data_IF_105086948128
#
_entry.id   IF_105086948128
#
_cell.length_a   1.000
_cell.length_b   1.000
_cell.length_c   1.000
_cell.angle_alpha   90.00
_cell.angle_beta   90.00
_cell.angle_gamma   90.00
#
_symmetry.space_group_name_H-M   'P 1'
#
loop_
_entity.id
_entity.type
_entity.pdbx_description
1 polymer ?
#
# COMPACT_ATOMS: atom_id res chain seq x y z
N UNK A 1 -48.84 15.26 -23.43
CA UNK A 1 -48.02 14.62 -22.03
C UNK A 1 -46.67 14.47 -22.35
N UNK A 2 -46.30 13.14 -22.66
CA UNK A 2 -45.05 12.63 -22.87
C UNK A 2 -43.88 13.26 -23.50
N UNK A 3 -44.35 14.29 -24.59
CA UNK A 3 -43.33 15.43 -25.23
C UNK A 3 -43.15 16.37 -23.89
N UNK A 4 -43.78 16.48 -22.86
CA UNK A 4 -43.35 17.54 -22.12
C UNK A 4 -42.10 16.83 -21.21
N UNK A 5 -42.70 15.58 -21.10
CA UNK A 5 -41.87 14.92 -19.88
C UNK A 5 -40.26 14.50 -20.16
N UNK A 6 -40.14 14.33 -21.97
CA UNK A 6 -38.73 14.39 -22.90
C UNK A 6 -38.27 15.67 -22.49
N UNK A 7 -39.08 16.53 -22.89
CA UNK A 7 -38.26 17.85 -22.64
C UNK A 7 -37.34 18.14 -20.78
N UNK A 8 -38.58 17.70 -20.06
CA UNK A 8 -37.58 18.23 -18.55
C UNK A 8 -36.17 17.12 -18.16
N UNK A 9 -36.22 15.94 -18.70
CA UNK A 9 -35.68 15.05 -18.86
C UNK A 9 -34.24 15.05 -19.32
N UNK A 10 -34.21 16.07 -20.60
CA UNK A 10 -33.35 16.25 -21.43
C UNK A 10 -32.69 17.69 -21.01
N UNK A 11 -33.35 18.59 -20.20
CA UNK A 11 -32.81 19.53 -19.64
C UNK A 11 -32.07 19.34 -18.48
N UNK A 12 -32.95 18.32 -17.36
CA UNK A 12 -32.51 17.86 -15.98
C UNK A 12 -30.97 17.21 -16.27
N UNK A 13 -30.49 16.34 -17.47
CA UNK A 13 -29.56 15.67 -17.56
C UNK A 13 -28.53 16.71 -18.28
N UNK A 14 -28.94 17.64 -19.04
CA UNK A 14 -27.93 18.72 -19.27
C UNK A 14 -27.39 19.61 -18.22
N UNK A 15 -27.71 19.99 -17.76
CA UNK A 15 -27.63 20.82 -16.16
C UNK A 15 -26.65 20.03 -15.10
N UNK A 16 -27.08 18.84 -14.94
CA UNK A 16 -26.47 17.67 -14.50
C UNK A 16 -25.03 17.98 -14.65
N UNK A 17 -24.85 17.78 -15.97
CA UNK A 17 -23.79 16.93 -16.78
C UNK A 17 -22.44 18.39 -16.31
N UNK A 18 -23.00 19.08 -16.78
CA UNK A 18 -22.18 20.80 -16.66
C UNK A 18 -21.77 21.12 -14.91
N UNK A 19 -22.88 20.84 -14.08
CA UNK A 19 -22.07 20.73 -12.89
C UNK A 19 -21.71 19.70 -12.00
N UNK A 20 -21.46 18.81 -13.07
CA UNK A 20 -20.54 17.31 -12.40
C UNK A 20 -19.00 18.24 -12.84
N UNK A 21 -18.93 18.74 -13.42
CA UNK A 21 -17.47 19.03 -14.38
C UNK A 21 -16.70 19.79 -13.83
N UNK A 22 -17.25 20.59 -12.50
CA UNK A 22 -16.43 21.62 -11.80
C UNK A 22 -16.17 21.36 -10.32
N UNK A 23 -15.77 19.99 -10.10
CA UNK A 23 -14.90 20.04 -9.03
C UNK A 23 -13.95 20.24 -8.75
N UNK A 24 -13.20 21.26 -7.85
CA UNK A 24 -11.80 21.66 -7.79
C UNK A 24 -11.14 21.01 -6.74
N UNK A 25 -10.46 19.84 -7.32
CA UNK A 25 -9.47 18.94 -6.36
C UNK A 25 -9.25 19.54 -5.40
N UNK A 26 -9.49 20.43 -4.44
CA UNK A 26 -8.30 19.99 -3.30
C UNK A 26 -7.82 18.84 -2.98
N UNK A 27 -6.25 19.03 -2.83
CA UNK A 27 -5.07 18.06 -2.93
C UNK A 27 -5.01 17.50 -1.16
N UNK A 28 -6.81 17.42 -0.27
CA UNK A 28 -6.92 16.85 0.84
C UNK A 28 -7.12 15.34 0.90
N UNK A 29 -7.32 14.64 -0.34
CA UNK A 29 -8.14 13.86 -0.18
C UNK A 29 -6.57 12.31 -0.31
N UNK A 30 -6.37 12.02 0.59
CA UNK A 30 -5.82 10.26 0.68
C UNK A 30 -6.65 9.52 -0.52
N UNK A 31 -7.02 9.97 -1.46
CA UNK A 31 -8.08 8.96 -2.17
C UNK A 31 -7.72 9.02 -3.71
N UNK A 32 -6.69 7.97 -4.28
CA UNK A 32 -6.15 7.43 -5.66
C UNK A 32 -5.49 6.65 -5.22
N UNK A 33 -5.03 5.30 -5.42
CA UNK A 33 -4.32 4.20 -5.35
C UNK A 33 -3.86 4.35 -6.18
N UNK A 34 -4.15 4.91 -7.59
CA UNK A 34 -2.88 5.24 -8.44
C UNK A 34 -2.23 6.22 -8.23
N UNK A 35 -2.41 7.27 -7.59
CA UNK A 35 -1.62 7.91 -7.21
C UNK A 35 -0.19 7.51 -6.35
N UNK A 36 -0.62 6.26 -5.29
CA UNK A 36 0.71 5.66 -5.01
C UNK A 36 1.02 4.71 -5.66
N UNK A 37 0.53 4.26 -6.69
CA UNK A 37 1.10 3.16 -7.63
C UNK A 37 2.41 3.95 -8.74
N UNK A 38 1.52 5.07 -9.20
CA UNK A 38 2.16 5.96 -9.57
C UNK A 38 3.76 6.63 -9.23
N UNK A 39 3.57 6.99 -8.32
CA UNK A 39 4.80 7.43 -6.86
C UNK A 39 5.61 6.37 -6.65
N UNK A 40 5.23 5.74 -6.88
CA UNK A 40 6.19 3.80 -6.29
C UNK A 40 7.67 3.97 -7.08
N UNK A 41 8.50 3.69 -6.50
CA UNK A 41 10.02 3.56 -6.92
C UNK A 41 10.06 2.36 -8.05
N UNK A 42 10.46 2.57 -9.12
CA UNK A 42 10.40 1.07 -9.96
C UNK A 42 9.28 0.30 -10.62
N UNK A 43 8.27 1.53 -10.64
CA UNK A 43 6.38 1.01 -10.39
C UNK A 43 6.92 -0.41 -11.66
N UNK A 44 7.33 -0.94 -12.94
CA UNK A 44 7.01 -1.82 -13.44
C UNK A 44 7.93 -3.08 -13.15
N UNK A 45 8.63 -3.01 -12.11
CA UNK A 45 9.48 -4.22 -10.87
C UNK A 45 8.63 -4.30 -10.24
N UNK A 46 7.95 -3.38 -9.38
CA UNK A 46 7.01 -3.44 -8.13
C UNK A 46 5.55 -4.07 -8.70
N UNK A 47 5.28 -4.00 -9.79
CA UNK A 47 4.04 -4.41 -9.91
C UNK A 47 4.23 -6.03 -10.56
N UNK A 48 5.14 -5.83 -11.01
CA UNK A 48 5.69 -7.17 -11.75
C UNK A 48 6.15 -8.40 -10.61
N UNK A 49 7.21 -8.04 -9.55
CA UNK A 49 7.47 -8.95 -9.07
C UNK A 49 6.95 -8.25 -7.26
N UNK A 50 5.77 -7.71 -6.76
CA UNK A 50 5.61 -7.22 -5.75
C UNK A 50 4.34 -6.50 -5.25
N UNK A 51 3.93 -5.90 -4.42
CA UNK A 51 3.44 -5.09 -4.55
C UNK A 51 3.32 -3.49 -3.59
N UNK A 52 2.86 -2.23 -4.60
CA UNK A 52 3.10 -1.18 -4.22
C UNK A 52 2.42 -0.87 -2.37
N UNK A 53 3.23 0.02 -1.63
CA UNK A 53 3.28 0.18 -0.21
C UNK A 53 3.40 1.64 0.39
N UNK A 54 2.63 1.72 1.46
CA UNK A 54 2.90 3.12 1.82
C UNK A 54 3.95 3.02 2.88
N UNK A 55 5.44 3.55 3.07
CA UNK A 55 6.39 3.11 3.84
C UNK A 55 5.90 3.95 4.83
N UNK A 56 6.19 3.94 6.55
CA UNK A 56 6.05 4.66 7.61
C UNK A 56 6.75 5.13 8.44
N UNK A 57 7.77 6.21 8.68
CA UNK A 57 9.05 6.07 9.03
C UNK A 57 8.47 6.85 10.87
N UNK A 58 8.43 6.41 11.35
CA UNK A 58 8.11 6.88 12.90
C UNK A 58 9.37 6.25 14.07
N UNK A 59 9.15 7.22 15.18
CA UNK A 59 10.30 6.97 16.26
C UNK A 59 9.61 6.74 17.50
N UNK A 60 9.49 5.83 18.15
CA UNK A 60 9.20 5.38 19.08
C UNK A 60 9.77 5.88 20.39
N UNK A 61 9.60 6.12 21.28
CA UNK A 61 10.64 6.68 22.72
C UNK A 61 10.03 5.75 23.93
N UNK A 62 10.88 5.09 24.62
CA UNK A 62 10.52 5.08 25.53
C UNK A 62 11.43 4.93 26.62
N UNK A 63 10.31 5.75 27.83
CA UNK A 63 10.93 6.05 28.91
C UNK A 63 11.00 5.16 30.00
N UNK A 64 11.98 5.31 31.32
CA UNK A 64 11.69 4.07 31.97
C UNK A 64 11.98 4.54 33.58
N UNK A 65 11.42 5.90 33.71
CA UNK A 65 11.68 6.65 34.86
C UNK A 65 11.12 8.19 34.59
N UNK A 66 9.85 8.42 34.96
CA UNK A 66 9.05 7.50 34.67
C UNK A 66 8.71 6.93 33.62
N UNK A 67 7.91 5.29 33.56
CA UNK A 67 7.66 4.66 32.00
C UNK A 67 6.76 5.32 31.33
N UNK A 68 6.88 5.56 30.68
CA UNK A 68 6.06 6.47 29.37
C UNK A 68 6.12 6.12 27.77
N UNK A 69 5.92 6.39 26.85
CA UNK A 69 6.24 5.41 25.65
C UNK A 69 5.49 7.11 24.78
N UNK A 70 5.99 7.74 23.93
CA UNK A 70 5.77 8.35 22.97
C UNK A 70 6.09 8.03 21.33
N UNK A 71 5.42 8.98 20.51
CA UNK A 71 5.82 8.27 19.21
C UNK A 71 5.71 9.33 18.05
N UNK A 72 6.61 9.67 17.58
CA UNK A 72 6.75 11.07 16.59
C UNK A 72 5.69 11.36 15.50
N UNK A 73 5.32 11.82 15.03
CA UNK A 73 5.01 12.49 13.69
C UNK A 73 5.28 11.35 12.68
N UNK A 74 4.92 10.46 11.89
CA UNK A 74 5.29 9.65 11.11
C UNK A 74 5.46 10.22 9.27
N UNK A 75 6.60 9.73 8.88
CA UNK A 75 7.03 10.46 7.78
C UNK A 75 6.52 9.43 6.64
N UNK A 76 5.62 9.43 5.52
CA UNK A 76 5.01 8.66 4.87
C UNK A 76 5.45 9.33 3.16
N UNK A 77 6.24 7.49 2.83
CA UNK A 77 6.75 7.50 1.86
C UNK A 77 6.24 6.36 0.64
N UNK A 78 6.39 6.62 -0.54
CA UNK A 78 5.99 5.41 -1.23
C UNK A 78 7.11 4.56 -1.58
N UNK A 79 7.04 2.95 -1.54
CA UNK A 79 7.33 1.73 -1.38
C UNK A 79 6.79 0.95 -1.90
N UNK A 80 7.69 -0.34 -2.58
CA UNK A 80 6.93 -1.69 -2.66
C UNK A 80 7.50 -2.77 -1.55
N UNK A 81 6.42 -3.61 -1.50
CA UNK A 81 7.29 -5.16 -0.71
C UNK A 81 6.81 -5.96 -1.82
N UNK A 82 8.24 -7.25 -1.93
CA UNK A 82 8.02 -7.77 -3.13
C UNK A 82 7.57 -8.89 -2.50
N UNK A 83 7.04 -9.88 -3.31
CA UNK A 83 6.36 -11.24 -3.09
C UNK A 83 7.54 -12.34 -2.60
N UNK A 84 6.95 -13.28 -1.60
CA UNK A 84 8.34 -13.80 -1.31
C UNK A 84 8.46 -14.85 -2.19
N UNK A 85 8.37 -15.05 -3.06
CA UNK A 85 8.83 -16.06 -4.19
C UNK A 85 9.62 -15.07 -5.14
N UNK A 86 9.91 -14.09 -5.54
CA UNK A 86 10.31 -12.84 -6.05
C UNK A 86 11.35 -12.61 -5.47
N UNK A 87 11.62 -12.72 -4.26
CA UNK A 87 12.77 -11.93 -3.59
C UNK A 87 14.29 -12.41 -3.87
N UNK A 88 14.37 -13.14 -4.92
CA UNK A 88 15.85 -12.84 -5.90
C UNK A 88 15.98 -12.60 -7.29
N UNK A 89 14.96 -11.36 -6.92
CA UNK A 89 15.16 -10.12 -8.00
C UNK A 89 16.20 -9.35 -7.17
N UNK A 90 15.72 -8.92 -6.27
CA UNK A 90 16.98 -7.94 -5.49
C UNK A 90 18.14 -8.41 -5.54
N UNK A 91 18.45 -10.13 -5.43
CA UNK A 91 19.74 -10.53 -5.34
C UNK A 91 20.82 -10.15 -6.70
N UNK A 92 19.54 -10.56 -7.78
CA UNK A 92 19.78 -10.51 -9.14
C UNK A 92 20.91 -9.30 -9.75
N UNK A 93 19.92 -8.19 -9.11
CA UNK A 93 20.43 -6.56 -9.55
C UNK A 93 21.44 -6.63 -8.34
N UNK A 94 21.98 -7.45 -7.41
CA UNK A 94 22.97 -7.22 -6.23
C UNK A 94 22.78 -5.56 -5.63
N UNK A 95 21.66 -5.74 -5.13
CA UNK A 95 21.04 -5.05 -4.05
C UNK A 95 21.08 -5.86 -2.57
N UNK A 96 20.79 -7.35 -2.67
CA UNK A 96 20.70 -7.78 -1.72
C UNK A 96 22.12 -8.98 -1.80
N UNK A 97 22.35 -9.71 -0.69
CA UNK A 97 23.67 -10.68 -1.06
C UNK A 97 22.87 -11.99 -0.56
N UNK A 98 23.45 -13.41 -0.59
CA UNK A 98 22.82 -14.96 -0.74
C UNK A 98 22.74 -14.60 0.92
N UNK A 99 23.42 -14.30 1.66
CA UNK A 99 23.55 -14.39 3.04
C UNK A 99 22.32 -13.53 3.87
N UNK A 100 21.89 -12.26 3.91
CA UNK A 100 20.42 -11.27 3.83
C UNK A 100 19.61 -12.58 3.13
N UNK A 101 19.23 -12.73 2.27
CA UNK A 101 18.23 -13.73 1.43
C UNK A 101 18.02 -14.95 2.37
N UNK A 102 19.03 -15.29 2.71
CA UNK A 102 18.75 -16.82 3.54
C UNK A 102 18.19 -16.44 4.82
N UNK A 103 18.31 -15.33 5.65
CA UNK A 103 18.42 -14.92 7.12
C UNK A 103 17.23 -14.26 7.28
N UNK A 104 16.53 -13.10 6.09
CA UNK A 104 15.63 -12.88 6.07
C UNK A 104 14.00 -13.72 6.11
N UNK A 105 14.47 -14.66 4.79
CA UNK A 105 13.48 -15.89 4.34
C UNK A 105 13.02 -16.90 5.51
N UNK A 106 14.06 -16.94 6.51
CA UNK A 106 14.06 -17.82 7.75
C UNK A 106 12.67 -18.36 8.36
N UNK A 107 11.83 -17.02 8.32
CA UNK A 107 10.97 -16.93 9.09
C UNK A 107 9.58 -16.54 8.21
N UNK A 108 9.74 -16.81 6.69
CA UNK A 108 8.35 -16.22 5.91
C UNK A 108 8.61 -15.16 5.68
N UNK A 109 9.63 -14.10 6.09
CA UNK A 109 9.74 -13.21 5.71
C UNK A 109 10.00 -12.14 4.63
N UNK A 110 9.67 -11.26 3.83
CA UNK A 110 9.79 -10.64 2.46
C UNK A 110 10.51 -9.24 2.13
N UNK A 111 11.11 -8.89 1.46
CA UNK A 111 11.94 -7.49 1.31
C UNK A 111 11.07 -6.30 0.73
N UNK A 112 11.28 -5.05 1.51
CA UNK A 112 10.86 -4.46 0.81
C UNK A 112 11.61 -3.08 0.58
N UNK A 113 11.49 -1.82 -0.16
CA UNK A 113 12.51 -1.45 -0.63
C UNK A 113 11.66 0.44 -0.63
N UNK A 114 12.12 1.40 -0.40
CA UNK A 114 11.68 2.54 -0.75
C UNK A 114 13.11 3.57 -1.30
N UNK A 115 13.01 4.36 -2.11
CA UNK A 115 13.95 4.81 -3.12
C UNK A 115 13.96 3.91 -4.25
N UNK A 116 14.17 4.93 -5.23
CA UNK A 116 14.91 4.06 -6.98
C UNK A 116 16.05 2.97 -6.64
N UNK A 117 15.62 1.78 -7.16
CA UNK A 117 16.77 1.11 -6.84
C UNK A 117 18.03 1.02 -7.56
N UNK A 118 17.96 2.03 -8.80
CA UNK A 118 19.36 2.41 -9.23
C UNK A 118 20.35 3.53 -8.80
N UNK A 119 19.13 4.19 -7.41
CA UNK A 119 20.17 5.28 -6.66
C UNK A 119 20.28 4.74 -5.46
N UNK A 120 20.88 3.99 -5.08
CA UNK A 120 20.87 3.41 -3.82
C UNK A 120 19.81 3.73 -2.92
N UNK A 121 18.61 2.69 -3.01
CA UNK A 121 17.68 2.41 -2.03
C UNK A 121 17.99 1.75 -0.92
N UNK A 122 16.50 2.18 0.03
CA UNK A 122 16.80 1.57 1.44
C UNK A 122 16.03 0.32 1.44
N UNK A 123 16.67 -1.35 1.72
CA UNK A 123 16.54 -2.28 1.39
C UNK A 123 15.83 -2.99 2.64
N UNK A 124 14.83 -3.31 3.49
CA UNK A 124 14.67 -4.03 4.55
C UNK A 124 14.24 -5.17 4.56
N UNK A 125 14.04 -6.18 5.10
CA UNK A 125 13.46 -7.15 5.67
C UNK A 125 12.31 -7.10 6.51
N UNK A 126 11.19 -7.36 6.00
CA UNK A 126 9.75 -6.85 6.84
C UNK A 126 9.11 -8.78 7.20
N UNK A 127 9.11 -8.54 8.57
CA UNK A 127 8.04 -9.26 8.92
C UNK A 127 6.05 -9.07 9.06
N UNK A 128 5.93 -10.52 8.59
CA UNK A 128 4.80 -10.48 8.35
C UNK A 128 4.24 -10.76 8.98
N UNK A 129 3.21 -9.85 10.11
CA UNK A 129 2.36 -10.47 11.12
C UNK A 129 1.53 -11.27 10.70
N UNK A 130 1.61 -12.28 11.48
CA UNK A 130 0.51 -14.15 11.16
C UNK A 130 -0.63 -13.13 11.95
N UNK A 131 -1.46 -13.66 10.88
CA UNK A 131 -3.15 -12.91 10.98
C UNK A 131 -3.67 -13.60 11.94
N UNK A 132 -2.99 -14.81 12.62
CA UNK A 132 -3.94 -15.17 13.97
C UNK A 132 -3.76 -14.14 15.18
N UNK A 133 -3.29 -12.97 14.91
CA UNK A 133 -3.13 -11.75 15.90
C UNK A 133 -4.14 -11.10 15.67
N UNK A 134 -4.66 -10.89 14.45
CA UNK A 134 -5.44 -9.59 13.92
C UNK A 134 -7.33 -10.14 14.14
N UNK A 135 -6.95 -9.74 15.68
CA UNK A 135 -8.18 -9.73 16.15
C UNK A 135 -9.63 -9.36 15.98
N UNK A 136 -9.39 -8.64 14.65
CA UNK A 136 -10.48 -8.02 13.93
C UNK A 136 -11.27 -9.40 13.13
N UNK A 137 -10.78 -9.95 12.14
CA UNK A 137 -11.13 -11.28 11.63
C UNK A 137 -12.37 -12.34 12.22
N UNK A 138 -11.68 -11.95 13.81
CA UNK A 138 -13.40 -12.94 14.65
C UNK A 138 -14.13 -12.25 14.55
N UNK A 139 -14.80 -11.76 13.49
CA UNK A 139 -16.46 -11.37 13.65
C UNK A 139 -16.54 -12.57 12.89
N UNK A 140 -17.53 -13.29 13.84
CA UNK A 140 -18.68 -14.30 14.00
C UNK A 140 -19.56 -13.28 13.03
N UNK A 141 -19.68 -13.67 12.13
CA UNK A 141 -21.05 -13.10 11.17
C UNK A 141 -21.18 -13.37 9.65
N UNK A 142 -21.50 -14.70 9.68
CA UNK A 142 -22.33 -14.92 8.35
C UNK A 142 -21.63 -14.63 6.74
N UNK A 143 -20.99 -15.69 6.50
CA UNK A 143 -20.18 -15.85 4.99
C UNK A 143 -19.03 -16.19 4.75
N UNK A 144 -19.43 -17.66 4.21
CA UNK A 144 -18.47 -18.25 3.54
C UNK A 144 -16.90 -17.56 2.86
N UNK A 145 -16.16 -16.50 2.80
CA UNK A 145 -15.29 -16.03 2.72
C UNK A 145 -14.17 -17.05 1.93
N UNK A 146 -13.79 -17.16 0.76
CA UNK A 146 -12.49 -18.18 -0.01
C UNK A 146 -11.26 -17.47 0.91
N UNK A 147 -10.93 -19.11 1.31
CA UNK A 147 -9.94 -19.24 1.72
C UNK A 147 -8.22 -19.50 0.62
N UNK A 148 -8.27 -17.92 0.18
CA UNK A 148 -7.02 -17.68 0.09
C UNK A 148 -5.77 -17.22 0.73
N UNK A 149 -4.84 -17.80 0.90
CA UNK A 149 -3.84 -17.48 2.21
C UNK A 149 -2.87 -16.98 0.30
N UNK A 150 -2.96 -15.76 -0.10
CA UNK A 150 -2.32 -15.25 -1.51
C UNK A 150 -1.42 -15.18 -0.86
N UNK A 151 -0.25 -15.27 -1.30
CA UNK A 151 1.34 -15.34 -0.95
C UNK A 151 1.82 -14.13 -0.92
N UNK A 152 1.56 -12.67 -0.98
CA UNK A 152 2.36 -11.98 0.04
C UNK A 152 3.47 -11.84 0.46
#
# INVERSE_FOLDING_TARGET
MLAILGGVFILGVALGVTFSSTTNITPENVASIQYIDQKVPNAEICQAYGASATVMDTRTFVTFKPFSVFISQPIMQPGCVIRLNNVGILQKRKLVDSEQVRECRQRLNTFGYTGDLEKGPSINCLYQSDSDKNRFLDQSGSGTLPREADNF
#
